data_IF_313719876542
#
_entry.id   IF_313719876542
#
_cell.length_a   1.000
_cell.length_b   1.000
_cell.length_c   1.000
_cell.angle_alpha   90.00
_cell.angle_beta   90.00
_cell.angle_gamma   90.00
#
_symmetry.space_group_name_H-M   'P 1'
#
loop_
_entity.id
_entity.type
_entity.pdbx_description
1 polymer ?
#
# COMPACT_ATOMS: atom_id res chain seq x y z
N UNK A 1 5.88 -13.24 -0.02
CA UNK A 1 6.29 -12.80 1.53
C UNK A 1 5.68 -11.29 2.06
N UNK A 2 5.42 -11.45 3.14
CA UNK A 2 4.38 -10.26 3.66
C UNK A 2 5.53 -8.61 3.68
N UNK A 3 6.31 -9.25 3.90
CA UNK A 3 7.68 -7.92 4.34
C UNK A 3 7.95 -7.68 3.03
N UNK A 4 8.11 -7.92 2.22
CA UNK A 4 8.01 -7.41 0.64
C UNK A 4 7.17 -6.86 -0.26
N UNK A 5 5.63 -7.29 0.45
CA UNK A 5 4.36 -6.28 0.32
C UNK A 5 4.08 -5.05 0.98
N UNK A 6 4.50 -5.53 2.24
CA UNK A 6 4.19 -4.24 3.04
C UNK A 6 5.53 -2.81 2.29
N UNK A 7 6.70 -3.36 2.56
CA UNK A 7 7.63 -2.27 1.83
C UNK A 7 7.46 -1.60 0.08
N UNK A 8 6.74 -2.39 -0.44
CA UNK A 8 5.85 -1.85 -1.81
C UNK A 8 4.58 -1.02 -1.18
N UNK A 9 4.14 -1.00 -0.41
CA UNK A 9 2.84 -0.10 -0.09
C UNK A 9 3.78 0.70 0.52
N UNK A 10 4.28 0.89 1.62
CA UNK A 10 4.84 1.71 1.55
C UNK A 10 6.29 2.59 0.71
N UNK A 11 6.49 2.18 -0.42
CA UNK A 11 7.30 3.03 -1.38
C UNK A 11 6.27 3.90 -1.99
N UNK A 12 5.93 5.10 -1.34
CA UNK A 12 5.23 5.81 -2.24
C UNK A 12 5.30 6.85 -3.44
N UNK A 13 6.84 6.79 -3.48
CA UNK A 13 7.78 7.45 -4.29
C UNK A 13 7.39 6.78 -5.52
N UNK A 14 7.55 5.35 -5.47
CA UNK A 14 7.52 4.99 -6.67
C UNK A 14 5.58 5.06 -7.47
N UNK A 15 4.71 5.57 -6.76
CA UNK A 15 3.24 5.39 -6.89
C UNK A 15 2.82 5.19 -8.25
N UNK A 16 3.39 6.87 -8.79
CA UNK A 16 3.38 7.74 -9.93
C UNK A 16 3.46 6.82 -11.22
N UNK A 17 4.46 5.59 -10.78
CA UNK A 17 5.31 4.57 -12.37
C UNK A 17 3.93 3.34 -12.09
N UNK A 18 3.20 3.31 -11.17
CA UNK A 18 1.86 2.01 -11.43
C UNK A 18 0.96 2.49 -11.34
N UNK A 19 0.71 3.29 -10.40
CA UNK A 19 -0.82 3.51 -10.10
C UNK A 19 -1.85 4.55 -11.14
N UNK A 20 -2.71 4.10 -11.88
CA UNK A 20 -3.72 4.76 -12.49
C UNK A 20 -3.79 5.91 -11.94
N UNK A 21 -3.99 7.09 -12.63
CA UNK A 21 -4.25 8.52 -12.36
C UNK A 21 -3.19 9.04 -11.18
N UNK A 22 -2.48 8.40 -10.75
CA UNK A 22 -1.28 9.25 -10.21
C UNK A 22 -0.38 9.39 -10.69
N UNK A 23 -0.61 10.92 -11.15
CA UNK A 23 0.48 11.96 -11.96
C UNK A 23 1.81 12.20 -11.74
N UNK A 24 2.01 11.88 -10.40
CA UNK A 24 2.92 12.78 -9.67
C UNK A 24 2.97 11.96 -7.99
N UNK A 25 3.94 11.53 -7.39
CA UNK A 25 4.10 11.10 -5.75
C UNK A 25 5.25 11.25 -5.39
N UNK A 26 5.34 11.93 -4.63
CA UNK A 26 6.43 11.87 -3.24
C UNK A 26 6.52 12.29 -1.99
N UNK A 27 7.21 11.35 -1.11
CA UNK A 27 7.79 11.39 -0.03
C UNK A 27 8.42 12.71 0.40
N UNK A 28 7.75 13.52 1.36
CA UNK A 28 8.29 14.81 2.03
C UNK A 28 8.83 14.80 3.13
N UNK A 29 8.25 14.31 4.42
CA UNK A 29 9.03 13.81 5.01
C UNK A 29 8.62 12.47 5.73
N UNK A 30 9.72 12.09 6.92
CA UNK A 30 10.51 10.60 7.15
C UNK A 30 9.99 10.67 8.76
N UNK A 31 10.10 9.65 8.80
CA UNK A 31 10.06 9.12 10.40
C UNK A 31 11.65 9.16 11.53
N UNK A 32 11.72 9.34 12.34
CA UNK A 32 12.52 8.95 13.19
C UNK A 32 13.02 7.01 12.71
N UNK A 33 14.43 6.89 13.18
CA UNK A 33 14.31 5.12 12.73
C UNK A 33 13.70 4.49 13.65
N UNK A 34 13.23 3.46 12.83
CA UNK A 34 12.68 2.21 13.93
C UNK A 34 14.29 1.41 14.76
N UNK A 35 13.12 0.44 14.84
CA UNK A 35 14.50 -0.41 15.76
C UNK A 35 15.31 -1.09 14.98
N UNK A 36 15.24 -1.06 13.98
CA UNK A 36 16.07 -1.83 12.77
C UNK A 36 16.67 -0.53 11.93
N UNK A 37 16.77 0.46 12.96
CA UNK A 37 17.66 1.70 11.44
C UNK A 37 16.71 2.27 10.42
N UNK A 38 15.42 1.16 10.37
CA UNK A 38 15.05 2.15 8.90
C UNK A 38 13.98 3.44 9.00
N UNK A 39 13.59 3.88 8.17
CA UNK A 39 13.24 5.46 8.39
C UNK A 39 11.63 5.02 7.13
N UNK A 40 10.49 5.19 7.62
CA UNK A 40 9.30 5.35 6.65
C UNK A 40 8.92 6.70 6.37
N UNK A 41 7.94 6.68 5.70
CA UNK A 41 6.60 7.83 5.12
C UNK A 41 6.51 8.62 6.34
N UNK A 42 6.43 9.97 6.40
CA UNK A 42 5.79 9.96 7.32
C UNK A 42 4.66 11.67 6.85
N UNK A 43 5.09 12.11 5.67
CA UNK A 43 4.42 12.52 5.07
C UNK A 43 4.56 12.61 3.08
N UNK A 44 3.60 12.75 2.59
CA UNK A 44 3.61 12.63 1.55
C UNK A 44 2.62 13.37 -0.04
N UNK A 45 2.95 13.82 -0.87
CA UNK A 45 2.47 14.49 -2.00
C UNK A 45 1.74 13.15 -2.60
N UNK A 46 0.57 12.97 -3.20
CA UNK A 46 -0.14 12.56 -4.52
C UNK A 46 -0.72 13.71 -5.11
N UNK A 47 -0.23 13.50 -6.51
CA UNK A 47 -0.95 14.55 -7.48
C UNK A 47 -1.79 13.43 -8.16
N UNK A 48 -3.06 13.84 -8.54
CA UNK A 48 -4.35 12.85 -8.89
C UNK A 48 -5.19 13.39 -10.15
N UNK A 49 -5.07 12.85 -11.22
CA UNK A 49 -5.64 13.24 -12.24
C UNK A 49 -7.16 12.37 -12.76
N UNK A 50 -8.14 13.18 -12.78
CA UNK A 50 -9.46 12.44 -13.03
C UNK A 50 -10.32 12.85 -14.06
N UNK A 51 -10.54 12.53 -15.75
CA UNK A 51 -11.72 13.46 -16.07
C UNK A 51 -11.46 15.01 -16.35
N UNK A 52 -10.25 15.21 -16.57
CA UNK A 52 -9.77 16.47 -17.13
C UNK A 52 -9.28 17.77 -15.80
N UNK A 53 -9.63 16.98 -14.70
CA UNK A 53 -9.14 18.09 -13.34
C UNK A 53 -7.96 17.28 -12.81
N UNK A 54 -6.69 18.07 -12.02
CA UNK A 54 -5.55 17.69 -11.60
C UNK A 54 -6.00 18.10 -9.56
N UNK A 55 -5.76 17.17 -9.16
CA UNK A 55 -5.71 17.66 -7.53
C UNK A 55 -4.51 17.08 -6.76
N UNK A 56 -3.86 18.09 -5.94
CA UNK A 56 -2.54 17.37 -5.28
C UNK A 56 -3.49 17.13 -3.73
N UNK A 57 -2.86 15.99 -3.00
CA UNK A 57 -3.34 15.78 -1.81
C UNK A 57 -1.58 15.72 -0.69
N UNK A 58 -1.93 16.65 0.11
CA UNK A 58 -0.52 15.84 1.11
C UNK A 58 -1.26 15.20 1.93
N UNK A 59 -0.77 14.11 2.51
CA UNK A 59 -0.92 13.23 3.41
C UNK A 59 0.06 13.16 4.63
N UNK A 60 -0.72 12.79 5.53
CA UNK A 60 0.62 12.70 7.01
C UNK A 60 0.33 10.90 6.97
N UNK A 61 1.31 10.16 7.55
CA UNK A 61 1.58 9.05 7.21
C UNK A 61 1.95 8.29 8.65
N UNK A 62 1.47 6.97 8.83
CA UNK A 62 1.90 6.36 9.80
C UNK A 62 2.35 4.59 9.37
N UNK A 63 3.16 4.30 9.46
CA UNK A 63 3.72 2.74 9.54
C UNK A 63 4.03 1.92 10.71
N UNK A 64 3.25 1.21 10.53
CA UNK A 64 3.70 -0.05 11.62
C UNK A 64 4.34 -0.98 10.57
N UNK A 65 5.59 -1.22 11.12
CA UNK A 65 6.71 -2.22 10.43
C UNK A 65 6.69 -3.24 9.65
N UNK A 66 6.04 -3.81 8.91
CA UNK A 66 5.77 -5.27 8.05
C UNK A 66 4.08 -5.84 8.39
N UNK A 67 3.29 -4.15 8.33
CA UNK A 67 1.94 -4.47 8.94
C UNK A 67 0.95 -3.62 8.32
N UNK A 68 1.20 -2.44 8.51
CA UNK A 68 0.20 -1.25 8.37
C UNK A 68 1.00 -0.07 7.82
N UNK A 69 0.32 0.59 6.91
CA UNK A 69 0.85 1.70 5.95
C UNK A 69 -0.87 2.61 6.16
N UNK A 70 -0.77 3.34 6.79
CA UNK A 70 -1.95 4.65 7.23
C UNK A 70 -1.66 5.89 6.73
N UNK A 71 -2.38 6.28 5.91
CA UNK A 71 -2.50 8.05 5.32
C UNK A 71 -3.64 8.75 5.64
N UNK A 72 -3.81 9.83 6.01
CA UNK A 72 -4.69 10.32 6.83
C UNK A 72 -4.95 11.72 6.15
N UNK A 73 -5.92 12.50 5.43
CA UNK A 73 -6.16 13.77 4.98
C UNK A 73 -7.35 14.64 5.78
N UNK A 74 -7.90 15.68 5.69
CA UNK A 74 -8.52 16.51 6.38
C UNK A 74 -8.66 16.08 7.88
N UNK A 75 -9.42 16.32 8.77
CA UNK A 75 -10.12 15.89 10.22
C UNK A 75 -9.22 14.55 10.52
N UNK A 76 -8.97 13.96 9.56
CA UNK A 76 -8.42 12.50 9.99
C UNK A 76 -7.93 12.04 11.01
N UNK A 77 -8.06 11.05 12.27
CA UNK A 77 -7.12 10.85 12.90
C UNK A 77 -6.77 9.25 13.18
N UNK A 78 -5.47 9.32 13.25
CA UNK A 78 -5.05 7.74 13.69
C UNK A 78 -5.66 7.13 15.07
N UNK A 79 -5.97 5.63 15.00
CA UNK A 79 -6.63 5.36 16.11
C UNK A 79 -5.66 3.96 15.97
N UNK A 80 -4.41 3.97 15.68
CA UNK A 80 -3.14 3.10 15.61
C UNK A 80 -2.61 2.66 17.11
N UNK A 81 -2.29 2.17 18.05
CA UNK A 81 -1.73 2.61 19.13
C UNK A 81 -0.29 2.99 18.92
N UNK A 82 -0.01 3.61 20.18
CA UNK A 82 1.22 5.15 19.84
C UNK A 82 2.18 4.18 20.52
N UNK A 83 2.61 3.11 21.05
CA UNK A 83 3.69 1.83 21.11
C UNK A 83 3.91 1.58 19.68
N UNK A 84 3.10 1.62 18.86
CA UNK A 84 3.49 0.79 17.48
C UNK A 84 4.26 1.71 16.69
N UNK A 85 3.93 3.05 16.55
CA UNK A 85 4.14 4.35 16.33
C UNK A 85 5.11 4.92 16.91
N UNK A 86 6.12 4.76 17.88
CA UNK A 86 7.39 5.11 18.49
C UNK A 86 8.48 5.97 17.49
N UNK A 87 8.61 5.56 16.62
CA UNK A 87 9.02 5.90 15.49
C UNK A 87 9.05 7.30 14.60
N UNK A 88 7.29 7.43 14.90
CA UNK A 88 6.80 8.85 14.58
C UNK A 88 6.39 9.77 15.47
N UNK A 89 6.60 9.33 17.17
CA UNK A 89 6.43 10.11 17.99
C UNK A 89 6.41 11.69 17.69
N UNK A 90 7.37 12.47 16.64
CA UNK A 90 7.54 13.83 16.37
C UNK A 90 6.41 14.26 15.71
N UNK A 91 5.57 13.50 14.91
CA UNK A 91 4.49 13.98 14.30
C UNK A 91 3.32 13.38 14.36
N UNK A 92 3.08 12.50 15.85
CA UNK A 92 2.00 11.46 16.11
C UNK A 92 0.63 12.77 16.22
N UNK A 93 1.25 13.95 17.12
CA UNK A 93 0.21 15.21 17.21
C UNK A 93 -0.28 15.77 16.55
N UNK A 94 0.32 15.81 15.09
CA UNK A 94 0.09 16.60 14.29
C UNK A 94 -0.86 16.33 13.38
N UNK A 95 -1.85 17.57 13.10
CA UNK A 95 -2.92 17.38 12.45
C UNK A 95 -2.72 16.54 11.26
N UNK A 96 -3.59 16.12 10.24
CA UNK A 96 -3.39 16.31 9.05
C UNK A 96 -4.13 17.03 8.58
N UNK A 97 -3.34 17.06 6.82
CA UNK A 97 -3.10 18.29 6.20
C UNK A 97 -5.12 18.22 5.26
N UNK A 98 -5.41 19.68 5.39
CA UNK A 98 -6.69 19.70 4.76
C UNK A 98 -7.00 19.87 3.07
N UNK A 99 -7.35 19.66 2.58
CA UNK A 99 -7.86 19.81 1.25
C UNK A 99 -9.34 20.34 0.87
N UNK A 100 -10.23 20.29 -0.54
CA UNK A 100 -11.02 20.76 -0.99
C UNK A 100 -12.10 19.77 -1.14
N UNK A 101 -11.49 18.62 -1.15
CA UNK A 101 -12.43 17.72 -1.72
C UNK A 101 -13.28 16.59 -0.57
N UNK A 102 -12.01 16.17 0.53
CA UNK A 102 -12.38 15.57 1.93
C UNK A 102 -12.50 16.39 3.38
N UNK A 103 -13.59 16.20 3.97
CA UNK A 103 -13.12 16.83 5.18
C UNK A 103 -12.43 15.88 6.28
N UNK A 104 -12.33 14.72 5.81
CA UNK A 104 -11.49 13.80 6.21
C UNK A 104 -11.52 12.39 5.29
N UNK A 105 -10.36 12.31 5.76
CA UNK A 105 -9.80 10.71 4.74
C UNK A 105 -9.25 9.74 5.15
N UNK A 106 -9.11 8.84 5.47
CA UNK A 106 -8.24 7.41 6.28
C UNK A 106 -8.18 6.63 5.35
N UNK A 107 -6.99 6.28 4.89
CA UNK A 107 -6.83 5.22 4.05
C UNK A 107 -5.71 4.14 4.60
N UNK A 108 -6.22 3.04 4.74
CA UNK A 108 -5.20 2.14 5.45
C UNK A 108 -5.12 1.02 4.78
N UNK A 109 -3.75 0.44 4.43
CA UNK A 109 -3.72 -0.99 4.34
C UNK A 109 -3.05 -2.01 5.14
N UNK A 110 -3.54 -3.02 5.17
CA UNK A 110 -3.16 -3.87 6.18
C UNK A 110 -2.79 -5.54 5.69
N UNK A 111 -1.59 -5.86 6.24
CA UNK A 111 -0.46 -6.78 5.54
C UNK A 111 -0.26 -7.80 6.52
N UNK A 112 -0.69 -8.91 6.38
CA UNK A 112 -0.61 -10.24 7.03
C UNK A 112 -0.13 -11.48 6.63
N UNK A 113 0.37 -12.21 7.59
CA UNK A 113 1.11 -13.55 6.43
C UNK A 113 -0.88 -14.30 6.82
N UNK A 114 -0.60 -15.30 5.31
CA UNK A 114 -1.57 -16.25 5.33
C UNK A 114 -1.39 -17.64 4.67
N UNK A 115 -1.48 -18.45 5.67
CA UNK A 115 -0.83 -19.52 5.68
C UNK A 115 -2.14 -20.70 5.08
N UNK A 116 -2.25 -21.01 3.85
CA UNK A 116 -3.44 -21.71 3.31
C UNK A 116 -3.31 -22.87 4.29
N UNK A 117 -4.21 -23.55 4.37
CA UNK A 117 -4.71 -24.84 4.41
C UNK A 117 -5.17 -25.97 4.03
N UNK A 118 -4.93 -26.66 2.86
CA UNK A 118 -5.75 -27.34 2.02
C UNK A 118 -6.88 -27.99 2.59
N UNK A 119 -8.42 -28.50 2.83
CA UNK A 119 -9.03 -28.84 2.95
C UNK A 119 -8.91 -30.31 3.57
N UNK A 120 -8.92 -30.92 4.86
CA UNK A 120 -8.49 -32.27 4.66
C UNK A 120 -10.11 -33.23 4.40
N UNK A 121 -9.81 -34.07 3.97
CA UNK A 121 -10.66 -35.19 3.66
C UNK A 121 -11.50 -35.10 1.96
N UNK A 122 -11.12 -34.22 1.30
CA UNK A 122 -11.16 -34.56 -0.27
C UNK A 122 -10.03 -35.26 -1.11
N UNK A 123 -10.44 -35.96 -1.83
CA UNK A 123 -10.10 -36.65 -3.05
C UNK A 123 -9.33 -35.73 -3.50
N UNK A 124 -7.77 -35.62 -3.65
CA UNK A 124 -7.47 -34.85 -4.90
C UNK A 124 -7.48 -35.17 -6.43
N UNK A 125 -8.50 -34.30 -6.81
CA UNK A 125 -8.68 -34.09 -8.43
C UNK A 125 -7.68 -33.83 -8.65
N UNK A 126 -7.00 -32.52 -8.36
CA UNK A 126 -5.92 -31.63 -8.60
C UNK A 126 -4.96 -32.16 -8.37
N UNK A 127 -3.60 -32.67 -9.15
CA UNK A 127 -2.85 -33.21 -9.35
C UNK A 127 -1.39 -32.22 -9.18
N UNK A 128 -1.98 -30.94 -8.77
CA UNK A 128 -0.91 -29.89 -8.38
C UNK A 128 -0.68 -30.23 -7.27
N UNK A 129 1.09 -30.81 -7.10
CA UNK A 129 1.30 -30.29 -5.83
C UNK A 129 2.04 -29.22 -5.72
N UNK A 130 1.29 -28.27 -5.52
CA UNK A 130 1.12 -27.14 -5.21
C UNK A 130 1.97 -26.81 -3.81
N UNK A 131 2.85 -26.70 -3.38
CA UNK A 131 3.29 -26.70 -1.30
C UNK A 131 2.33 -25.80 -1.06
N UNK A 132 2.38 -25.76 0.13
CA UNK A 132 1.50 -24.92 1.25
C UNK A 132 2.10 -23.14 0.97
N UNK A 133 2.01 -22.92 -0.18
CA UNK A 133 2.73 -21.57 -0.46
C UNK A 133 2.63 -20.18 0.64
N UNK A 134 3.44 -19.48 1.51
CA UNK A 134 3.27 -18.49 2.08
C UNK A 134 2.64 -17.31 1.45
N UNK A 135 1.38 -17.22 1.66
CA UNK A 135 0.54 -16.02 0.83
C UNK A 135 0.26 -15.12 1.75
N UNK A 136 -0.11 -13.81 1.33
CA UNK A 136 -0.23 -12.92 2.03
C UNK A 136 -1.63 -11.99 2.04
N UNK A 137 -2.25 -11.30 3.09
CA UNK A 137 -3.92 -11.35 2.93
C UNK A 137 -3.21 -9.83 2.92
N UNK A 138 -4.06 -8.99 2.17
CA UNK A 138 -3.73 -7.46 2.31
C UNK A 138 -4.97 -6.86 2.07
N UNK A 139 -5.31 -6.04 2.97
CA UNK A 139 -6.73 -5.48 3.39
C UNK A 139 -6.66 -4.18 2.86
N UNK A 140 -7.42 -3.25 2.12
CA UNK A 140 -7.63 -1.84 2.00
C UNK A 140 -8.96 -1.42 2.61
N UNK A 141 -8.41 -0.49 3.69
CA UNK A 141 -9.87 0.53 4.04
C UNK A 141 -9.52 1.83 3.98
N UNK A 142 -10.79 2.28 3.20
CA UNK A 142 -10.95 4.03 2.91
C UNK A 142 -12.04 4.15 3.62
N UNK A 143 -12.00 4.96 4.42
CA UNK A 143 -12.86 5.99 5.35
C UNK A 143 -12.48 7.58 5.00
N UNK A 144 -14.02 8.04 4.59
CA UNK A 144 -14.16 9.04 4.17
C UNK A 144 -14.98 9.60 4.53
N UNK A 145 -15.41 11.36 4.08
CA UNK A 145 -15.98 12.24 4.59
C UNK A 145 -15.91 13.29 3.62
N UNK A 146 -16.87 13.78 2.04
CA UNK A 146 -16.50 14.70 1.39
C UNK A 146 -17.11 15.91 2.06
N UNK A 147 -16.38 17.22 1.91
CA UNK A 147 -16.71 18.47 2.08
C UNK A 147 -17.99 19.22 2.02
N UNK A 148 -18.18 18.43 -0.02
CA UNK A 148 -19.47 19.25 -0.51
C UNK A 148 -20.52 18.28 -0.44
N UNK A 149 -21.44 17.96 0.02
CA UNK A 149 -23.05 17.03 -0.27
C UNK A 149 -22.86 16.74 -1.61
N UNK A 150 -22.43 17.60 -2.83
CA UNK A 150 -22.92 17.71 -4.12
C UNK A 150 -21.91 16.54 -4.52
N UNK A 151 -20.62 16.34 -3.94
CA UNK A 151 -19.26 15.39 -4.55
C UNK A 151 -19.74 14.41 -3.68
N UNK A 152 -20.27 14.29 -2.56
CA UNK A 152 -20.76 13.01 -1.86
C UNK A 152 -21.82 12.27 -2.53
N UNK A 153 -22.94 13.07 -3.05
CA UNK A 153 -23.88 12.20 -4.10
C UNK A 153 -23.12 12.25 -5.21
N UNK A 154 -22.64 12.79 -6.05
CA UNK A 154 -21.88 12.52 -7.15
C UNK A 154 -21.28 11.36 -7.50
N UNK A 155 -20.57 10.72 -6.36
CA UNK A 155 -18.91 10.18 -5.91
C UNK A 155 -19.35 8.79 -5.33
N UNK A 156 -20.44 8.72 -4.92
CA UNK A 156 -21.04 7.54 -3.71
C UNK A 156 -20.82 5.92 -4.59
N UNK A 157 -21.23 6.16 -6.03
CA UNK A 157 -21.31 5.05 -7.37
C UNK A 157 -19.43 4.68 -7.95
N UNK A 158 -18.85 5.73 -7.45
CA UNK A 158 -17.24 5.15 -7.90
C UNK A 158 -16.53 5.00 -6.82
N UNK A 159 -16.87 5.27 -5.70
CA UNK A 159 -15.69 4.81 -4.47
C UNK A 159 -15.19 3.38 -4.22
N UNK A 160 -16.17 2.56 -4.71
CA UNK A 160 -15.68 1.30 -5.33
C UNK A 160 -14.93 0.54 -6.17
N UNK A 161 -15.11 1.11 -7.17
CA UNK A 161 -14.19 1.29 -8.67
C UNK A 161 -12.85 1.92 -8.19
N UNK A 162 -12.62 2.63 -7.58
CA UNK A 162 -11.49 3.24 -7.23
C UNK A 162 -10.73 2.24 -6.15
N UNK A 163 -11.13 1.99 -6.08
CA UNK A 163 -10.22 0.98 -4.48
C UNK A 163 -9.99 -0.37 -5.50
N UNK A 164 -10.63 -1.13 -6.39
CA UNK A 164 -10.75 -1.74 -7.24
C UNK A 164 -9.46 -1.72 -8.34
N UNK A 165 -9.55 -0.89 -8.70
CA UNK A 165 -8.43 -0.22 -9.17
C UNK A 165 -6.96 0.02 -9.10
N UNK A 166 -6.98 0.18 -7.52
CA UNK A 166 -5.81 0.72 -6.52
C UNK A 166 -5.25 -0.77 -6.59
N UNK A 167 -5.80 -1.41 -5.87
CA UNK A 167 -5.39 -3.02 -5.52
C UNK A 167 -5.04 -3.62 -6.97
N UNK A 168 -5.60 -3.89 -7.96
CA UNK A 168 -5.38 -4.15 -9.08
C UNK A 168 -3.89 -3.80 -9.45
N UNK A 169 -3.44 -2.52 -9.42
CA UNK A 169 -2.22 -1.92 -9.67
C UNK A 169 -1.27 -2.22 -9.01
N UNK A 170 -1.40 -2.37 -7.89
CA UNK A 170 -0.17 -2.81 -6.42
C UNK A 170 -0.12 -4.59 -7.19
N UNK A 171 -1.34 -4.95 -7.42
CA UNK A 171 -1.01 -6.49 -7.46
C UNK A 171 -0.14 -6.94 -8.74
N UNK A 172 -0.20 -5.97 -9.61
CA UNK A 172 0.40 -6.09 -11.28
C UNK A 172 2.05 -5.63 -10.56
N UNK A 173 2.22 -4.67 -9.68
CA UNK A 173 3.55 -4.14 -9.18
C UNK A 173 3.75 -5.38 -8.81
N UNK A 174 3.41 -6.09 -7.71
CA UNK A 174 4.05 -7.17 -6.79
C UNK A 174 4.35 -8.34 -7.34
N UNK A 175 3.67 -8.92 -8.61
CA UNK A 175 4.09 -9.95 -9.60
C UNK A 175 4.98 -9.70 -9.85
N UNK A 176 5.39 -8.07 -10.67
CA UNK A 176 6.57 -7.56 -11.33
C UNK A 176 7.86 -7.78 -10.77
N UNK A 177 7.58 -7.27 -9.48
CA UNK A 177 9.14 -6.66 -8.33
C UNK A 177 9.36 -8.34 -7.77
N UNK A 178 8.41 -9.07 -7.42
CA UNK A 178 8.33 -10.31 -7.06
C UNK A 178 8.87 -11.60 -7.12
N UNK A 179 8.21 -11.49 -8.78
CA UNK A 179 8.85 -12.71 -9.38
C UNK A 179 10.01 -12.66 -10.44
N UNK A 180 9.68 -11.80 -10.32
CA UNK A 180 11.40 -10.94 -11.10
C UNK A 180 12.66 -11.09 -10.33
N UNK A 181 12.56 -11.52 -8.87
CA UNK A 181 13.80 -11.95 -7.75
C UNK A 181 13.91 -13.31 -8.21
N UNK A 182 13.32 -14.00 -8.75
CA UNK A 182 13.37 -15.34 -8.34
C UNK A 182 13.94 -15.89 -9.46
N UNK A 183 14.32 -15.54 -10.29
CA UNK A 183 15.18 -15.44 -11.91
C UNK A 183 16.70 -15.48 -11.82
N UNK A 184 17.35 -15.87 -10.97
CA UNK A 184 19.23 -16.37 -11.06
C UNK A 184 19.19 -17.53 -12.03
N UNK A 185 19.36 -16.23 -13.61
CA UNK A 185 19.97 -17.65 -14.19
C UNK A 185 20.93 -17.90 -14.21
N UNK A 186 21.50 -18.75 -13.52
CA UNK A 186 22.57 -19.31 -13.22
C UNK A 186 22.74 -19.72 -15.49
N UNK A 187 23.78 -19.00 -15.88
CA UNK A 187 24.09 -18.90 -16.98
C UNK A 187 25.21 -20.06 -16.89
N UNK A 188 24.92 -21.51 -17.15
CA UNK A 188 25.74 -22.43 -17.67
C UNK A 188 26.53 -21.91 -18.69
N UNK A 189 27.62 -21.87 -17.64
CA UNK A 189 29.12 -21.67 -19.31
C UNK A 189 29.26 -23.25 -19.45
N UNK A 190 29.19 -23.67 -20.52
CA UNK A 190 29.35 -25.08 -21.50
C UNK A 190 30.83 -24.32 -22.13
N UNK A 191 32.02 -24.85 -21.39
CA UNK A 191 33.34 -24.81 -22.00
C UNK A 191 33.79 -26.02 -22.48
N UNK A 192 33.56 -26.78 -23.65
CA UNK A 192 34.52 -28.10 -24.04
C UNK A 192 35.57 -27.44 -24.95
N UNK A 193 36.67 -28.09 -24.39
CA UNK A 193 37.84 -28.02 -25.38
C UNK A 193 38.88 -29.21 -24.87
N UNK A 194 38.97 -29.53 -25.83
CA UNK A 194 40.07 -30.86 -26.14
C UNK A 194 40.77 -31.49 -25.04
#
# INVERSE_FOLDING_TARGET
NSKSLYTLIADIDSYSSFLPYCLASRVTKWSAPDKDGKRWPSEADLKVGWGGYEETFTSRLFCVPGSIVEALGGEAVTSLPRADLEHHKETLDSPAIANGIFQSINTQWRVKPFHYKPPTGRPQMDHTEEPAKDRTEVHLSLDFQFSNPLYAALSKAVAPKVAGIMIEAFEVRARKLLDGQGVTVHGDRMESRM
#
